data_IF_101402178310
#
_entry.id   IF_101402178310
#
_cell.length_a   1.000
_cell.length_b   1.000
_cell.length_c   1.000
_cell.angle_alpha   90.00
_cell.angle_beta   90.00
_cell.angle_gamma   90.00
#
_symmetry.space_group_name_H-M   'P 1'
#
loop_
_entity.id
_entity.type
_entity.pdbx_description
1 polymer ?
#
# COMPACT_ATOMS: atom_id res chain seq x y z
N UNK A 1 -3.71 12.55 14.93
CA UNK A 1 -2.35 12.86 13.90
C UNK A 1 -2.07 11.85 12.93
N UNK A 2 -2.41 11.80 11.76
CA UNK A 2 -1.67 10.55 10.99
C UNK A 2 -0.35 11.19 10.30
N UNK A 3 0.67 10.83 10.13
CA UNK A 3 1.97 11.90 9.71
C UNK A 3 1.93 10.63 8.52
N UNK A 4 2.45 11.38 7.67
CA UNK A 4 2.82 10.35 6.02
C UNK A 4 3.83 11.03 5.46
N UNK A 5 5.19 10.48 5.60
CA UNK A 5 6.22 10.72 4.43
C UNK A 5 6.37 9.62 3.60
N UNK A 6 6.83 9.84 2.28
CA UNK A 6 6.70 9.89 0.25
C UNK A 6 8.01 9.05 0.52
N UNK A 7 8.35 8.76 -0.69
CA UNK A 7 10.18 8.44 -0.69
C UNK A 7 9.57 7.99 -2.11
N UNK A 8 9.90 8.19 -3.25
CA UNK A 8 10.67 7.64 -4.35
C UNK A 8 11.65 7.29 -4.61
N UNK A 9 12.03 6.42 -5.78
CA UNK A 9 12.93 6.20 -6.43
C UNK A 9 13.28 7.45 -7.61
N UNK A 10 14.30 8.22 -7.60
CA UNK A 10 14.73 9.17 -9.03
C UNK A 10 14.23 8.88 -9.92
N UNK A 11 15.05 7.39 -10.16
CA UNK A 11 14.57 7.08 -11.59
C UNK A 11 13.35 6.68 -12.50
N UNK A 12 12.21 6.72 -11.41
CA UNK A 12 11.18 6.48 -11.24
C UNK A 12 10.04 7.80 -11.12
N UNK A 13 9.05 7.48 -12.24
CA UNK A 13 8.08 7.95 -12.03
C UNK A 13 6.91 7.79 -11.23
N UNK A 14 7.09 8.57 -9.68
CA UNK A 14 6.61 8.39 -8.79
C UNK A 14 4.87 9.26 -8.74
N UNK A 15 4.04 8.82 -8.00
CA UNK A 15 2.60 9.85 -7.57
C UNK A 15 2.82 10.82 -6.80
N UNK A 16 2.47 11.60 -7.10
CA UNK A 16 2.34 12.96 -6.07
C UNK A 16 2.14 12.92 -4.66
N UNK A 17 2.70 13.28 -3.97
CA UNK A 17 2.96 13.13 -2.57
C UNK A 17 1.22 13.56 -1.88
N UNK A 18 0.93 14.74 -2.52
CA UNK A 18 -0.41 15.17 -1.95
C UNK A 18 -1.84 14.05 -2.18
N UNK A 19 -1.70 13.51 -3.19
CA UNK A 19 -2.71 12.04 -3.60
C UNK A 19 -2.69 10.84 -2.68
N UNK A 20 -1.20 10.34 -2.19
CA UNK A 20 -0.89 9.44 -1.24
C UNK A 20 -1.10 10.03 -0.18
N UNK A 21 -0.99 10.63 -0.12
CA UNK A 21 -1.37 11.44 1.30
C UNK A 21 -2.52 11.36 1.94
N UNK A 22 -3.69 11.60 0.94
CA UNK A 22 -4.98 11.75 0.55
C UNK A 22 -5.60 10.39 1.14
N UNK A 23 -4.82 9.77 -0.04
CA UNK A 23 -5.93 8.15 0.03
C UNK A 23 -5.13 7.58 1.21
N UNK A 24 -4.22 7.48 2.20
CA UNK A 24 -3.53 6.96 2.82
C UNK A 24 -4.28 7.35 4.37
N UNK A 25 -4.30 8.65 4.45
CA UNK A 25 -5.35 8.86 5.65
C UNK A 25 -6.72 8.73 5.72
N UNK A 26 -7.40 8.67 4.14
CA UNK A 26 -8.73 8.05 4.13
C UNK A 26 -8.96 6.64 4.74
N UNK A 27 -8.39 6.03 4.32
CA UNK A 27 -8.11 4.81 4.72
C UNK A 27 -7.98 4.28 6.09
N UNK A 28 -6.98 4.74 6.24
CA UNK A 28 -6.54 4.96 8.10
C UNK A 28 -7.50 5.77 9.30
N UNK A 29 -8.32 7.08 8.95
CA UNK A 29 -8.71 7.50 9.44
C UNK A 29 -10.37 6.44 9.39
N UNK A 30 -10.52 6.03 8.21
CA UNK A 30 -11.93 5.35 7.97
C UNK A 30 -12.08 4.15 8.58
N UNK A 31 -10.41 3.51 9.53
CA UNK A 31 -10.90 2.24 10.12
C UNK A 31 -10.64 2.69 11.70
N UNK A 32 -11.03 3.73 11.53
CA UNK A 32 -10.39 4.27 12.98
C UNK A 32 -8.93 4.50 14.08
N UNK A 33 -8.26 4.55 12.88
CA UNK A 33 -6.58 5.17 13.02
C UNK A 33 -6.60 6.76 13.56
N UNK A 34 -6.04 7.18 14.62
CA UNK A 34 -6.48 8.52 14.89
C UNK A 34 -4.72 9.30 14.68
N UNK A 35 -3.79 8.39 14.84
CA UNK A 35 -2.34 8.84 14.88
C UNK A 35 -1.57 7.49 14.51
N UNK A 36 -0.37 7.94 13.88
CA UNK A 36 0.11 7.16 13.13
C UNK A 36 1.76 8.10 12.53
N UNK A 37 2.54 7.05 12.14
CA UNK A 37 3.52 7.40 11.61
C UNK A 37 3.52 6.65 10.25
N UNK A 38 3.55 6.70 9.22
CA UNK A 38 3.46 6.23 7.96
C UNK A 38 4.86 6.11 6.90
N UNK A 39 5.28 5.62 6.09
CA UNK A 39 6.42 5.91 5.06
C UNK A 39 5.74 4.96 4.01
N UNK A 40 5.93 5.69 3.42
CA UNK A 40 5.76 5.40 1.58
C UNK A 40 6.70 5.75 0.81
N UNK A 41 7.21 4.14 0.01
CA UNK A 41 8.80 3.92 -0.37
C UNK A 41 7.90 3.47 -1.84
N UNK A 42 8.15 4.05 -2.88
CA UNK A 42 8.30 3.45 -4.41
C UNK A 42 9.10 3.99 -4.92
N UNK A 43 9.47 1.81 -5.38
CA UNK A 43 10.59 1.44 -5.87
C UNK A 43 10.21 0.81 -7.09
N UNK A 44 11.72 -0.20 -7.69
CA UNK A 44 12.09 -1.25 -8.71
C UNK A 44 11.28 -2.47 -7.90
N UNK A 45 11.29 -3.09 -9.06
CA UNK A 45 10.63 -4.63 -8.94
C UNK A 45 12.00 -5.45 -8.19
N UNK A 46 13.07 -5.00 -8.36
CA UNK A 46 14.91 -5.59 -7.87
C UNK A 46 14.37 -4.81 -6.07
N UNK A 47 14.10 -3.74 -5.57
CA UNK A 47 14.01 -3.73 -4.38
C UNK A 47 13.20 -4.45 -3.65
N UNK A 48 11.96 -4.57 -4.06
CA UNK A 48 10.91 -5.77 -4.01
C UNK A 48 11.13 -6.61 -3.73
N UNK A 49 11.66 -7.44 -4.51
CA UNK A 49 12.10 -8.79 -4.74
C UNK A 49 13.29 -8.88 -3.52
N UNK A 50 14.11 -7.90 -3.25
CA UNK A 50 15.11 -8.39 -2.74
C UNK A 50 14.21 -7.98 -1.07
N UNK A 51 13.76 -7.48 -0.74
CA UNK A 51 12.65 -7.21 1.04
C UNK A 51 12.38 -9.11 0.71
N UNK A 52 11.59 -9.05 -0.21
CA UNK A 52 10.62 -10.83 -0.03
C UNK A 52 11.79 -11.74 0.42
N UNK A 53 12.97 -11.76 -0.39
CA UNK A 53 14.26 -12.61 0.20
C UNK A 53 14.47 -12.57 1.02
N UNK A 54 14.78 -11.41 1.58
CA UNK A 54 15.74 -11.40 2.96
C UNK A 54 14.24 -11.65 4.31
N UNK A 55 13.27 -11.20 4.13
CA UNK A 55 12.16 -10.78 5.10
C UNK A 55 11.35 -12.10 5.25
N UNK A 56 10.96 -12.83 4.01
CA UNK A 56 9.73 -13.64 4.01
C UNK A 56 10.40 -14.72 3.42
N UNK A 57 11.75 -15.27 3.32
CA UNK A 57 12.00 -16.27 2.55
C UNK A 57 11.57 -16.49 1.18
N UNK A 58 11.28 -15.50 0.33
CA UNK A 58 10.19 -15.92 -0.75
C UNK A 58 11.18 -15.52 -2.13
N UNK A 59 10.76 -16.39 -3.66
CA UNK A 59 11.75 -15.84 -4.22
C UNK A 59 11.21 -15.54 -5.50
N UNK A 60 10.24 -14.61 -5.67
CA UNK A 60 8.97 -14.19 -6.47
C UNK A 60 9.23 -12.46 -6.65
N UNK A 61 8.28 -12.19 -7.25
CA UNK A 61 7.97 -10.60 -7.83
C UNK A 61 6.86 -10.33 -7.02
N UNK A 62 6.54 -9.23 -6.40
CA UNK A 62 5.63 -8.38 -5.62
C UNK A 62 5.34 -7.32 -6.15
N UNK A 63 4.55 -6.60 -5.96
CA UNK A 63 3.41 -5.38 -6.12
C UNK A 63 3.80 -4.32 -4.96
N UNK A 64 3.35 -5.28 -3.75
CA UNK A 64 3.49 -4.38 -2.74
C UNK A 64 4.14 -5.34 -1.44
N UNK A 65 4.87 -4.64 -0.25
CA UNK A 65 4.77 -4.92 1.05
C UNK A 65 4.32 -4.18 2.08
N UNK A 66 3.79 -4.97 3.03
CA UNK A 66 3.99 -3.78 4.24
C UNK A 66 4.06 -4.43 5.27
N UNK A 67 5.08 -3.32 6.21
CA UNK A 67 5.69 -3.71 7.63
C UNK A 67 5.27 -2.58 8.63
N UNK A 68 4.73 -3.27 9.66
CA UNK A 68 4.15 -2.99 10.91
C UNK A 68 5.35 -3.06 12.04
N UNK A 69 5.50 -1.35 12.80
CA UNK A 69 6.90 -1.75 13.02
C UNK A 69 6.62 -1.56 14.69
N UNK A 70 5.47 -1.29 14.92
CA UNK A 70 5.51 -1.65 16.58
C UNK A 70 3.79 -2.44 16.85
N UNK A 71 3.76 -2.18 17.79
CA UNK A 71 2.65 -3.65 18.56
C UNK A 71 1.61 -3.56 17.86
N UNK A 72 0.97 -4.61 18.01
CA UNK A 72 -0.30 -4.67 17.47
C UNK A 72 -1.52 -4.02 18.47
N UNK A 73 -1.18 -4.18 19.71
CA UNK A 73 -1.97 -3.39 20.99
C UNK A 73 -1.21 -2.30 21.01
N UNK A 74 -0.80 -1.46 20.32
CA UNK A 74 -0.80 -0.01 20.96
C UNK A 74 -1.70 0.88 19.86
N UNK A 75 -1.92 1.75 20.18
CA UNK A 75 -3.13 2.60 19.86
C UNK A 75 -2.47 3.29 18.32
N UNK A 76 -0.92 3.72 18.70
CA UNK A 76 -0.59 4.25 17.47
C UNK A 76 -0.01 3.32 16.14
N UNK A 77 -0.39 3.62 15.11
CA UNK A 77 0.14 2.65 14.02
C UNK A 77 1.20 3.27 13.23
N UNK A 78 2.27 2.77 13.33
CA UNK A 78 3.71 2.88 12.77
C UNK A 78 3.91 1.44 11.85
N UNK A 79 4.42 2.22 10.65
CA UNK A 79 4.48 0.78 9.36
C UNK A 79 5.34 1.52 8.25
N UNK A 80 5.75 1.20 7.19
CA UNK A 80 6.47 1.24 6.23
C UNK A 80 5.49 0.06 5.19
N UNK A 81 5.43 0.93 4.30
CA UNK A 81 4.20 0.11 2.66
C UNK A 81 6.00 0.95 1.65
N UNK A 82 6.36 -0.70 0.88
CA UNK A 82 7.38 -0.49 -0.23
C UNK A 82 6.05 -1.04 -1.37
N UNK A 83 5.64 0.06 -2.40
CA UNK A 83 5.48 -0.53 -3.84
C UNK A 83 6.43 -0.28 -5.02
N UNK A 84 5.92 -0.84 -5.90
CA UNK A 84 7.21 -1.21 -7.03
C UNK A 84 6.47 -0.60 -8.02
N UNK A 85 6.29 0.42 -8.53
CA UNK A 85 6.19 0.93 -9.58
C UNK A 85 5.69 0.62 -11.04
N UNK A 86 7.57 -0.18 -11.32
CA UNK A 86 7.14 -1.21 -12.50
C UNK A 86 5.98 -2.07 -12.56
N UNK A 87 6.16 -2.80 -11.69
CA UNK A 87 4.94 -3.91 -11.49
C UNK A 87 3.63 -2.95 -11.52
N UNK A 88 3.74 -1.75 -10.82
CA UNK A 88 1.97 -1.54 -10.79
C UNK A 88 1.75 -0.61 -12.04
N UNK A 89 2.37 -0.82 -12.99
CA UNK A 89 2.43 -0.45 -14.70
C UNK A 89 1.97 -1.50 -15.30
N UNK A 90 2.76 -2.14 -14.88
CA UNK A 90 2.31 -3.86 -15.63
C UNK A 90 0.66 -4.62 -15.21
N UNK A 91 0.32 -4.46 -13.80
CA UNK A 91 -0.52 -4.63 -13.44
C UNK A 91 -1.79 -3.82 -13.94
N UNK A 92 -1.63 -2.39 -14.38
CA UNK A 92 -2.63 -1.41 -14.90
C UNK A 92 -2.98 -2.11 -15.85
N UNK A 93 -1.89 -2.36 -17.10
CA UNK A 93 -2.41 -2.76 -18.25
C UNK A 93 -2.70 -4.20 -18.25
N UNK A 94 -2.69 -5.12 -17.45
CA UNK A 94 -2.99 -6.55 -17.50
C UNK A 94 -4.75 -6.22 -16.93
N UNK A 95 -4.96 -5.78 -16.40
CA UNK A 95 -6.44 -5.48 -15.49
C UNK A 95 -7.08 -4.40 -16.73
N UNK A 96 -6.84 -3.87 -17.35
CA UNK A 96 -7.09 -2.76 -18.33
C UNK A 96 -7.92 -1.88 -17.43
N UNK A 97 -7.28 -1.31 -16.31
CA UNK A 97 -7.39 0.00 -15.51
C UNK A 97 -5.93 1.41 -15.75
N UNK A 98 -7.18 2.22 -15.25
CA UNK A 98 -6.43 3.53 -14.98
C UNK A 98 -4.96 3.25 -14.30
N UNK A 99 -3.75 3.76 -14.07
CA UNK A 99 -2.48 3.58 -13.54
C UNK A 99 -2.69 4.09 -12.20
N UNK A 100 -3.57 5.15 -12.12
CA UNK A 100 -3.91 5.86 -10.83
C UNK A 100 -4.25 5.37 -10.01
N UNK A 101 -5.75 4.47 -10.80
CA UNK A 101 -6.44 3.27 -9.83
C UNK A 101 -5.61 2.67 -9.17
N UNK A 102 -4.98 1.79 -10.02
CA UNK A 102 -4.26 0.61 -9.66
C UNK A 102 -3.34 1.16 -8.59
N UNK A 103 -2.69 1.89 -8.66
CA UNK A 103 -1.33 2.34 -7.75
C UNK A 103 -2.45 2.67 -6.50
N UNK A 104 -3.49 3.43 -6.59
CA UNK A 104 -4.83 3.66 -5.30
C UNK A 104 -4.96 2.62 -4.75
N UNK A 105 -4.85 1.34 -5.73
CA UNK A 105 -5.50 -0.17 -5.28
C UNK A 105 -4.38 -0.54 -4.06
N UNK A 106 -2.99 -0.39 -4.55
CA UNK A 106 -2.02 -0.76 -3.86
C UNK A 106 -1.98 -0.03 -2.70
N UNK A 107 -1.78 1.23 -2.66
CA UNK A 107 -1.44 2.13 -0.98
C UNK A 107 -2.83 1.54 0.01
N UNK A 108 -4.49 1.31 -0.91
CA UNK A 108 -5.28 0.56 0.03
C UNK A 108 -4.75 -0.35 0.92
N UNK A 109 -4.35 -1.23 -0.37
CA UNK A 109 -3.92 -2.90 0.02
C UNK A 109 -3.05 -2.99 1.34
N UNK A 110 -1.90 -2.14 1.26
CA UNK A 110 -0.85 -1.16 1.90
C UNK A 110 -1.37 -1.28 3.45
N UNK A 111 -2.29 0.14 3.41
CA UNK A 111 -2.87 0.55 4.55
C UNK A 111 -3.73 -0.57 5.69
N UNK A 112 -4.27 -1.21 4.86
CA UNK A 112 -5.00 -2.49 5.34
C UNK A 112 -4.28 -3.71 5.99
N UNK A 113 -3.26 -4.15 5.22
CA UNK A 113 -2.38 -4.73 6.04
C UNK A 113 -1.77 -4.26 7.33
N UNK A 114 -1.07 -2.87 7.12
CA UNK A 114 -1.12 -2.35 8.13
C UNK A 114 -1.36 -3.03 9.57
N UNK A 115 -2.74 -2.71 9.14
CA UNK A 115 -4.05 -3.09 10.79
C UNK A 115 -4.39 -4.12 10.70
N UNK A 116 -3.66 -5.09 10.16
CA UNK A 116 -3.85 -6.37 10.20
C UNK A 116 -4.92 -7.59 9.12
N UNK A 117 -5.48 -6.48 8.30
CA UNK A 117 -6.43 -7.53 6.97
C UNK A 117 -5.11 -8.23 6.23
N UNK A 118 -6.05 -9.63 6.63
CA UNK A 118 -5.13 -10.41 5.69
C UNK A 118 -5.80 -10.69 4.22
N UNK A 119 -4.67 -11.61 3.45
CA UNK A 119 -4.86 -11.70 1.94
C UNK A 119 -4.89 -13.24 1.54
N UNK A 120 -4.46 -14.51 2.75
CA UNK A 120 -4.24 -15.43 2.31
C UNK A 120 -5.39 -16.58 2.15
N UNK A 121 -6.65 -16.45 3.16
CA UNK A 121 -7.95 -17.31 2.75
C UNK A 121 -8.92 -16.63 1.50
N UNK A 122 -9.59 -17.38 1.15
CA UNK A 122 -10.87 -17.29 0.41
C UNK A 122 -11.88 -15.93 0.74
N UNK A 123 -11.82 -15.89 2.06
CA UNK A 123 -12.63 -14.93 2.93
C UNK A 123 -11.83 -14.03 3.37
N UNK A 124 -10.90 -13.69 3.48
CA UNK A 124 -9.75 -12.45 3.58
C UNK A 124 -9.38 -11.80 2.30
N UNK A 125 -9.65 -12.61 1.11
CA UNK A 125 -9.66 -12.25 -0.11
C UNK A 125 -10.39 -11.30 -0.28
N UNK A 126 -11.47 -11.68 -0.55
CA UNK A 126 -12.95 -11.46 -0.15
C UNK A 126 -13.05 -10.27 0.09
N UNK A 127 -12.72 -9.80 1.16
CA UNK A 127 -12.72 -9.03 2.65
C UNK A 127 -12.12 -7.87 1.81
N UNK A 128 -10.68 -7.64 1.40
CA UNK A 128 -9.91 -6.88 1.52
C UNK A 128 -10.32 -6.50 0.09
N UNK A 129 -10.40 -7.05 -0.89
CA UNK A 129 -11.21 -6.30 -2.43
C UNK A 129 -12.42 -5.79 -2.03
N UNK A 130 -12.96 -6.30 -1.08
CA UNK A 130 -14.67 -5.11 -0.83
C UNK A 130 -14.10 -3.64 -0.46
N UNK A 131 -13.20 -4.17 0.40
CA UNK A 131 -12.79 -3.08 1.02
C UNK A 131 -12.10 -1.90 0.04
N UNK A 132 -11.19 -2.47 -0.56
CA UNK A 132 -10.19 -1.92 -1.53
C UNK A 132 -11.19 -1.14 -2.90
N UNK A 133 -12.42 -1.47 -3.08
CA UNK A 133 -13.40 -1.50 -3.69
C UNK A 133 -14.12 -0.27 -3.15
N UNK A 134 -14.42 -0.11 -2.18
CA UNK A 134 -15.20 0.67 -1.54
C UNK A 134 -14.31 2.19 -1.17
N UNK A 135 -13.03 1.83 -0.75
CA UNK A 135 -12.22 3.09 -0.81
C UNK A 135 -11.68 3.89 -1.94
N UNK A 136 -11.45 3.07 -2.99
CA UNK A 136 -11.26 3.31 -4.14
C UNK A 136 -12.24 4.36 -4.95
N UNK A 137 -13.94 3.95 -4.17
CA UNK A 137 -14.77 5.08 -4.73
C UNK A 137 -14.68 5.91 -4.23
N UNK A 138 -14.32 6.26 -2.76
CA UNK A 138 -14.12 7.82 -1.93
C UNK A 138 -12.94 8.40 -2.42
N UNK A 139 -12.06 7.98 -2.68
CA UNK A 139 -11.11 8.78 -3.23
C UNK A 139 -10.59 9.33 -4.17
N UNK A 140 -9.68 10.40 -4.44
CA UNK A 140 -9.33 11.29 -5.97
C UNK A 140 -8.13 10.16 -6.13
N UNK A 141 -8.14 9.19 -7.04
CA UNK A 141 -7.16 8.37 -7.62
C UNK A 141 -6.40 8.95 -8.78
N UNK A 142 -7.01 10.09 -9.14
CA UNK A 142 -6.50 10.81 -10.75
C UNK A 142 -5.38 11.49 -10.43
#
# INVERSE_FOLDING_TARGET
MISIQVESDPDLDGPQKSTVDSIIKHVLESEGVQKGKITLIFGSDELLSDLKKKYFNKNHLTDVIAFRLNEDDETDLEGEIYISLPRSVENAAKFNEPFGRELGRLLVHGGLHLMGYEDESKNDKKTMTEKENKYLDQVDWK
#
